data_IF_839915620163
#
_entry.id   IF_839915620163
#
_cell.length_a   1.000
_cell.length_b   1.000
_cell.length_c   1.000
_cell.angle_alpha   90.00
_cell.angle_beta   90.00
_cell.angle_gamma   90.00
#
_symmetry.space_group_name_H-M   'P 1'
#
loop_
_entity.id
_entity.type
_entity.pdbx_description
1 polymer ?
#
# COMPACT_ATOMS: atom_id res chain seq x y z
N UNK A 1 -19.29 -6.39 6.11
CA UNK A 1 -18.14 -6.50 5.21
C UNK A 1 -18.00 -5.29 4.85
N UNK A 2 -16.58 -5.03 5.41
CA UNK A 2 -15.52 -3.50 5.12
C UNK A 2 -15.86 -3.22 3.77
N UNK A 3 -16.70 -2.26 3.80
CA UNK A 3 -17.26 -1.69 2.39
C UNK A 3 -16.22 -1.32 1.30
N UNK A 4 -16.93 -1.86 -0.20
CA UNK A 4 -16.33 -1.88 -1.01
C UNK A 4 -15.87 -0.60 -1.47
N UNK A 5 -16.12 0.46 -0.93
CA UNK A 5 -15.64 1.99 -1.12
C UNK A 5 -14.57 2.23 -0.63
N UNK A 6 -14.14 1.71 0.51
CA UNK A 6 -13.39 2.04 1.91
C UNK A 6 -12.33 0.97 1.58
N UNK A 7 -12.34 0.09 0.68
CA UNK A 7 -11.11 -0.93 0.43
C UNK A 7 -10.75 0.27 -1.26
N UNK A 8 -11.51 1.01 -2.06
CA UNK A 8 -11.20 1.34 -3.15
C UNK A 8 -10.31 2.40 -2.85
N UNK A 9 -10.92 3.71 -1.32
CA UNK A 9 -10.41 4.54 -1.12
C UNK A 9 -9.09 4.12 -0.37
N UNK A 10 -8.57 3.32 0.18
CA UNK A 10 -7.47 2.47 0.91
C UNK A 10 -6.07 2.41 -0.54
N UNK A 11 -6.58 2.01 -1.69
CA UNK A 11 -6.31 1.62 -2.54
C UNK A 11 -5.59 2.49 -3.61
N UNK A 12 -6.38 3.71 -3.65
CA UNK A 12 -6.30 5.29 -3.64
C UNK A 12 -5.61 5.88 -2.92
N UNK A 13 -5.33 5.83 -1.73
CA UNK A 13 -4.41 6.30 -0.88
C UNK A 13 -2.74 6.02 -0.63
N UNK A 14 -2.82 4.22 -1.13
CA UNK A 14 -1.78 3.71 -0.91
C UNK A 14 -0.75 4.34 -2.36
N UNK A 15 -1.85 4.14 -3.52
CA UNK A 15 -0.92 4.65 -4.64
C UNK A 15 -0.35 5.96 -4.84
N UNK A 16 -1.14 6.87 -3.36
CA UNK A 16 -0.84 8.51 -3.46
C UNK A 16 0.33 8.36 -3.31
N UNK A 17 0.73 7.46 -2.00
CA UNK A 17 1.77 7.83 -1.04
C UNK A 17 2.89 7.07 -1.93
N UNK A 18 2.98 6.14 -2.38
CA UNK A 18 3.83 5.33 -3.35
C UNK A 18 4.67 5.99 -4.52
N UNK A 19 3.71 7.07 -4.90
CA UNK A 19 3.81 7.75 -6.35
C UNK A 19 4.19 8.67 -6.08
N UNK A 20 4.29 9.47 -4.74
CA UNK A 20 4.88 10.96 -4.01
C UNK A 20 6.35 10.37 -3.94
N UNK A 21 6.99 9.77 -3.74
CA UNK A 21 8.22 9.22 -3.36
C UNK A 21 9.32 8.84 -4.13
N UNK A 22 9.00 7.87 -5.31
CA UNK A 22 8.71 6.98 -6.07
C UNK A 22 9.88 6.16 -5.14
N UNK A 23 10.05 5.67 -4.17
CA UNK A 23 10.67 5.09 -2.99
C UNK A 23 10.92 3.40 -2.50
N UNK A 24 10.93 2.63 -2.94
CA UNK A 24 9.91 1.43 -2.32
C UNK A 24 10.07 1.38 -0.84
N UNK A 25 8.96 1.05 -0.10
CA UNK A 25 7.94 1.19 1.47
C UNK A 25 8.00 0.32 1.72
N UNK A 26 8.09 -0.29 2.82
CA UNK A 26 7.38 -2.12 3.40
C UNK A 26 6.18 -1.57 3.85
N UNK A 27 4.91 -2.49 3.98
CA UNK A 27 4.10 -2.65 4.25
C UNK A 27 3.72 -1.84 5.13
N UNK A 28 4.45 -2.09 6.75
CA UNK A 28 4.20 -0.74 7.93
C UNK A 28 4.25 0.24 7.30
N UNK A 29 5.64 1.11 6.84
CA UNK A 29 5.56 2.16 6.45
C UNK A 29 4.32 2.98 5.98
N UNK A 30 3.63 2.15 4.63
CA UNK A 30 2.51 2.67 3.84
C UNK A 30 1.90 2.45 4.88
N UNK A 31 1.54 1.93 5.69
CA UNK A 31 0.37 1.89 6.71
C UNK A 31 0.54 3.25 7.51
N UNK A 32 1.66 3.73 8.12
CA UNK A 32 2.17 4.88 8.97
C UNK A 32 2.09 5.92 8.02
N UNK A 33 2.78 5.93 6.95
CA UNK A 33 2.48 7.30 5.78
C UNK A 33 0.50 7.28 5.26
N UNK A 34 -0.20 6.43 5.19
CA UNK A 34 -1.50 6.73 4.82
C UNK A 34 -2.12 7.46 6.32
N UNK A 35 -1.99 6.61 7.61
CA UNK A 35 -2.38 7.12 8.97
C UNK A 35 -2.04 8.60 8.89
N UNK A 36 -0.35 8.84 8.42
CA UNK A 36 -0.18 10.62 8.92
C UNK A 36 -0.71 10.99 7.69
N UNK A 37 -1.02 11.46 6.85
CA UNK A 37 -1.15 11.69 5.50
C UNK A 37 -2.89 12.29 5.30
N UNK A 38 -3.42 11.20 5.60
CA UNK A 38 -4.91 10.94 5.38
C UNK A 38 -5.90 10.97 6.79
N UNK A 39 -5.18 10.52 8.00
CA UNK A 39 -5.88 10.77 8.97
C UNK A 39 -6.57 9.38 9.22
N UNK A 40 -6.43 8.35 8.67
CA UNK A 40 -7.41 7.45 8.53
C UNK A 40 -6.79 6.38 9.41
N UNK A 41 -7.66 5.47 10.71
CA UNK A 41 -6.76 4.73 11.30
C UNK A 41 -6.79 3.29 10.37
N UNK A 42 -5.89 2.52 10.03
CA UNK A 42 -5.36 1.34 8.79
C UNK A 42 -5.02 0.37 9.90
N UNK A 43 -5.51 -0.76 9.41
CA UNK A 43 -4.71 -1.73 9.97
C UNK A 43 -4.32 -2.44 9.07
N UNK A 44 -2.91 -3.34 9.50
CA UNK A 44 -1.47 -3.66 8.42
C UNK A 44 -2.22 -4.37 7.58
N UNK A 45 -3.13 -5.70 8.12
CA UNK A 45 -3.65 -6.35 7.35
C UNK A 45 -4.37 -6.20 6.04
N UNK A 46 -5.37 -4.82 6.30
CA UNK A 46 -5.90 -4.34 5.12
C UNK A 46 -5.11 -3.53 4.35
N UNK A 47 -3.77 -2.90 4.33
CA UNK A 47 -2.95 -2.51 3.89
C UNK A 47 -2.17 -3.63 2.92
N UNK A 48 -2.28 -4.76 3.86
CA UNK A 48 -0.95 -5.84 2.70
C UNK A 48 -2.18 -6.39 1.99
N UNK A 49 -3.29 -6.89 2.14
CA UNK A 49 -4.67 -7.24 1.11
C UNK A 49 -4.84 -5.92 0.17
N UNK A 50 -4.61 -5.14 0.42
CA UNK A 50 -5.22 -4.20 -0.58
C UNK A 50 -3.90 -3.73 -1.68
N UNK A 51 -2.85 -3.96 -1.23
CA UNK A 51 -1.32 -4.07 -1.78
C UNK A 51 -1.64 -5.62 -2.69
N UNK A 52 -1.58 -6.25 -1.99
CA UNK A 52 -1.86 -8.01 -2.96
C UNK A 52 -3.02 -7.53 -4.07
N UNK A 53 -3.73 -7.15 -4.16
CA UNK A 53 -4.99 -6.96 -5.09
C UNK A 53 -4.49 -5.81 -6.05
N UNK A 54 -3.57 -4.98 -5.72
CA UNK A 54 -2.99 -4.00 -6.56
C UNK A 54 -1.56 -4.69 -7.18
N UNK A 55 -1.02 -5.65 -6.86
CA UNK A 55 -0.26 -6.20 -7.25
C UNK A 55 -0.65 -6.74 -8.47
N UNK A 56 -1.40 -8.00 -8.05
CA UNK A 56 -2.41 -8.61 -9.03
C UNK A 56 -2.86 -7.64 -10.14
N UNK A 57 -3.29 -6.10 -10.46
CA UNK A 57 -3.89 -5.83 -11.74
C UNK A 57 -2.93 -5.28 -12.09
N UNK A 58 -1.29 -5.00 -11.55
CA UNK A 58 -0.27 -4.84 -12.06
C UNK A 58 0.14 -3.04 -11.55
N UNK A 59 -0.87 -2.72 -10.89
CA UNK A 59 -0.36 -1.04 -10.60
C UNK A 59 0.26 -0.77 -9.56
N UNK A 60 1.07 -2.19 -8.56
CA UNK A 60 2.35 -2.10 -7.78
C UNK A 60 3.37 -3.31 -8.25
N UNK A 61 4.34 -2.99 -7.83
CA UNK A 61 5.44 -4.01 -8.09
C UNK A 61 5.71 -4.51 -6.54
N UNK A 62 5.87 -6.24 -5.93
CA UNK A 62 6.53 -6.12 -4.55
C UNK A 62 8.41 -6.58 -4.95
N UNK A 63 8.80 -5.85 -4.84
CA UNK A 63 10.36 -6.84 -4.70
C UNK A 63 10.91 -7.06 -3.14
N UNK A 64 11.35 -8.47 -3.60
CA UNK A 64 12.33 -9.38 -2.50
C UNK A 64 13.79 -8.26 -2.49
N UNK A 65 14.11 -7.78 -1.50
CA UNK A 65 14.90 -7.31 -1.13
C UNK A 65 15.71 -8.28 0.00
N UNK A 66 16.66 -8.41 0.76
CA UNK A 66 17.42 -9.44 1.15
C UNK A 66 17.00 -8.46 2.67
N UNK A 67 15.67 -9.32 3.29
CA UNK A 67 15.01 -9.17 4.73
C UNK A 67 13.78 -10.00 4.66
N UNK A 68 13.13 -10.18 5.85
CA UNK A 68 11.74 -10.11 5.98
C UNK A 68 10.43 -9.71 5.29
N UNK A 69 11.09 -8.23 5.41
CA UNK A 69 10.04 -7.39 4.73
C UNK A 69 9.28 -7.33 3.45
N UNK A 70 8.07 -7.26 2.99
CA UNK A 70 8.03 -7.24 1.64
C UNK A 70 8.04 -5.49 1.36
N UNK A 71 8.65 -5.76 0.00
CA UNK A 71 8.84 -3.99 -0.28
C UNK A 71 7.94 -3.92 -1.12
N UNK A 72 7.38 -2.47 -1.67
CA UNK A 72 6.23 -1.94 -2.78
C UNK A 72 6.89 -0.98 -3.42
N UNK A 73 6.76 -1.43 -4.47
CA UNK A 73 6.91 0.08 -5.97
C UNK A 73 5.63 0.23 -6.86
N UNK A 74 5.50 1.33 -6.68
CA UNK A 74 4.51 1.86 -7.99
C UNK A 74 5.08 0.63 -9.34
N UNK A 75 3.97 0.06 -10.32
CA UNK A 75 4.67 -0.36 -11.43
C UNK A 75 5.14 1.03 -12.49
N UNK A 76 5.86 0.57 -12.83
CA UNK A 76 6.17 1.50 -14.31
C UNK A 76 5.04 1.41 -15.47
#
# INVERSE_FOLDING_TARGET
MPDRMQAERLRQQLMAVLSDTRQSKTTAQLRDDVRERFGDPVVIEAVYRNLTVLQRRGDVRRSKSPGRDAHWLPAE
#
